data_IF_990728166285
#
_entry.id   IF_990728166285
#
_cell.length_a   1.000
_cell.length_b   1.000
_cell.length_c   1.000
_cell.angle_alpha   90.00
_cell.angle_beta   90.00
_cell.angle_gamma   90.00
#
_symmetry.space_group_name_H-M   'P 1'
#
loop_
_entity.id
_entity.type
_entity.pdbx_description
1 polymer ?
2 non-polymer ?
3 non-polymer ?
4 water ?
#
# COMPACT_ATOMS: atom_id res chain seq x y z
N UNK A 1 14.32 -7.80 -3.28
CA UNK A 1 14.60 -8.36 -1.94
C UNK A 1 15.00 -7.23 -0.99
N UNK A 2 16.18 -7.36 -0.37
CA UNK A 2 16.66 -6.38 0.60
C UNK A 2 15.64 -6.58 1.70
N UNK A 3 15.73 -7.79 2.14
CA UNK A 3 14.80 -8.18 3.38
C UNK A 3 15.64 -8.35 4.64
N UNK A 4 15.14 -7.84 5.76
CA UNK A 4 15.88 -7.93 7.01
C UNK A 4 14.95 -8.31 8.15
N UNK A 5 15.52 -8.90 9.19
CA UNK A 5 14.72 -9.22 10.37
C UNK A 5 15.27 -8.29 11.43
N UNK A 6 14.51 -8.07 12.49
CA UNK A 6 15.00 -7.23 13.57
C UNK A 6 14.48 -7.79 14.89
N UNK A 7 15.42 -8.14 15.76
CA UNK A 7 15.10 -8.72 17.06
C UNK A 7 14.21 -9.95 16.94
N UNK A 8 14.55 -10.86 16.04
CA UNK A 8 13.74 -12.05 15.90
C UNK A 8 12.59 -12.00 14.90
N UNK A 9 11.91 -10.86 14.77
CA UNK A 9 10.81 -10.78 13.81
C UNK A 9 11.29 -10.76 12.36
N UNK A 10 10.81 -11.74 11.60
CA UNK A 10 11.14 -11.90 10.19
C UNK A 10 9.93 -11.64 9.32
N UNK A 11 10.14 -11.01 8.16
CA UNK A 11 9.00 -10.75 7.28
C UNK A 11 8.46 -12.10 6.81
N UNK A 12 7.15 -12.14 6.57
CA UNK A 12 6.50 -13.34 6.09
C UNK A 12 6.02 -12.98 4.69
N UNK A 13 6.75 -13.45 3.69
CA UNK A 13 6.46 -13.15 2.30
C UNK A 13 6.01 -14.36 1.48
N UNK A 14 4.79 -14.31 0.95
CA UNK A 14 4.26 -15.40 0.14
C UNK A 14 5.15 -15.59 -1.09
N UNK A 15 5.38 -16.84 -1.52
CA UNK A 15 6.22 -17.14 -2.68
C UNK A 15 5.88 -16.41 -3.99
N UNK A 16 4.60 -16.11 -4.20
CA UNK A 16 4.17 -15.44 -5.43
C UNK A 16 4.43 -13.94 -5.44
N UNK A 17 4.74 -13.39 -4.28
CA UNK A 17 4.99 -11.96 -4.18
C UNK A 17 6.28 -11.55 -4.88
N UNK A 18 6.37 -10.28 -5.26
CA UNK A 18 7.57 -9.78 -5.89
C UNK A 18 8.10 -8.63 -5.05
N UNK A 19 9.31 -8.78 -4.56
CA UNK A 19 9.93 -7.72 -3.78
C UNK A 19 11.19 -7.33 -4.53
N UNK A 20 11.18 -6.14 -5.11
CA UNK A 20 12.33 -5.66 -5.86
C UNK A 20 13.55 -5.69 -4.94
N UNK A 21 14.71 -6.05 -5.46
CA UNK A 21 15.89 -6.11 -4.62
C UNK A 21 16.28 -4.73 -4.10
N UNK A 22 15.73 -3.68 -4.71
CA UNK A 22 16.04 -2.31 -4.29
C UNK A 22 15.02 -1.78 -3.29
N UNK A 23 14.00 -2.59 -3.01
CA UNK A 23 12.99 -2.21 -2.03
C UNK A 23 13.61 -2.62 -0.69
N UNK A 24 13.02 -2.18 0.42
CA UNK A 24 13.54 -2.54 1.73
C UNK A 24 12.40 -3.02 2.63
N UNK A 25 12.46 -4.28 3.04
CA UNK A 25 11.43 -4.85 3.90
C UNK A 25 12.11 -5.26 5.20
N UNK A 26 11.65 -4.68 6.30
CA UNK A 26 12.25 -4.93 7.61
C UNK A 26 11.28 -5.39 8.70
N UNK A 27 11.68 -6.42 9.43
CA UNK A 27 10.88 -6.92 10.54
C UNK A 27 9.48 -7.50 10.36
N UNK A 28 8.59 -7.06 11.25
CA UNK A 28 7.21 -7.53 11.27
C UNK A 28 6.40 -7.04 10.08
N UNK A 29 6.58 -7.72 8.95
CA UNK A 29 5.87 -7.38 7.73
C UNK A 29 5.33 -8.66 7.11
N UNK A 30 4.07 -8.61 6.67
CA UNK A 30 3.45 -9.76 6.03
C UNK A 30 2.99 -9.34 4.63
N UNK A 31 3.45 -10.08 3.63
CA UNK A 31 3.10 -9.83 2.24
C UNK A 31 2.35 -11.06 1.71
N UNK A 32 1.07 -10.91 1.41
CA UNK A 32 0.28 -12.04 0.92
C UNK A 32 0.53 -12.35 -0.55
N UNK A 33 -0.13 -13.38 -1.05
CA UNK A 33 0.07 -13.78 -2.43
C UNK A 33 -0.17 -12.66 -3.44
N UNK A 34 0.61 -12.73 -4.52
CA UNK A 34 0.53 -11.80 -5.63
C UNK A 34 0.67 -10.32 -5.30
N UNK A 35 1.36 -10.03 -4.20
CA UNK A 35 1.62 -8.65 -3.81
C UNK A 35 2.95 -8.28 -4.46
N UNK A 36 3.24 -6.99 -4.53
CA UNK A 36 4.48 -6.52 -5.13
C UNK A 36 4.98 -5.25 -4.45
N UNK A 37 6.29 -5.22 -4.20
CA UNK A 37 6.96 -4.10 -3.56
C UNK A 37 8.02 -3.65 -4.57
N UNK A 38 7.95 -2.39 -4.97
CA UNK A 38 8.83 -1.87 -6.00
C UNK A 38 10.07 -1.10 -5.55
N UNK A 39 10.96 -0.76 -6.51
CA UNK A 39 12.20 -0.04 -6.21
C UNK A 39 12.07 1.12 -5.23
N UNK A 40 12.95 1.11 -4.23
CA UNK A 40 13.02 2.12 -3.19
C UNK A 40 11.81 2.18 -2.27
N UNK A 41 10.89 1.23 -2.41
CA UNK A 41 9.73 1.19 -1.54
C UNK A 41 10.27 0.66 -0.22
N UNK A 42 9.83 1.25 0.89
CA UNK A 42 10.29 0.84 2.20
C UNK A 42 9.15 0.48 3.13
N UNK A 43 9.19 -0.74 3.66
CA UNK A 43 8.18 -1.21 4.60
C UNK A 43 8.95 -1.51 5.89
N UNK A 44 8.93 -0.56 6.81
CA UNK A 44 9.66 -0.70 8.06
C UNK A 44 8.79 -1.21 9.22
N UNK A 45 8.83 -2.52 9.43
CA UNK A 45 8.05 -3.11 10.50
C UNK A 45 8.86 -3.25 11.77
N UNK A 46 9.39 -2.13 12.26
CA UNK A 46 10.20 -2.14 13.46
C UNK A 46 9.47 -1.69 14.72
N UNK A 47 8.21 -1.30 14.58
CA UNK A 47 7.39 -0.91 15.72
C UNK A 47 6.18 -1.83 15.69
N UNK A 48 5.12 -1.43 14.99
CA UNK A 48 3.93 -2.28 14.87
C UNK A 48 4.04 -3.06 13.56
N UNK A 49 3.20 -4.07 13.41
CA UNK A 49 3.21 -4.88 12.21
C UNK A 49 2.68 -4.14 10.98
N UNK A 50 3.19 -4.52 9.81
CA UNK A 50 2.71 -3.95 8.56
C UNK A 50 2.17 -5.16 7.80
N UNK A 51 0.86 -5.18 7.58
CA UNK A 51 0.22 -6.29 6.88
C UNK A 51 -0.24 -5.84 5.50
N UNK A 52 0.17 -6.55 4.47
CA UNK A 52 -0.23 -6.21 3.11
C UNK A 52 -1.06 -7.33 2.50
N UNK A 53 -2.34 -7.04 2.28
CA UNK A 53 -3.26 -8.02 1.72
C UNK A 53 -2.94 -8.39 0.28
N UNK A 54 -3.39 -9.57 -0.12
CA UNK A 54 -3.15 -10.09 -1.46
C UNK A 54 -3.55 -9.18 -2.62
N UNK A 55 -2.82 -9.32 -3.72
CA UNK A 55 -3.05 -8.56 -4.95
C UNK A 55 -2.78 -7.06 -4.82
N UNK A 56 -2.10 -6.66 -3.76
CA UNK A 56 -1.80 -5.25 -3.55
C UNK A 56 -0.37 -4.88 -3.92
N UNK A 57 -0.18 -3.64 -4.38
CA UNK A 57 1.13 -3.17 -4.78
C UNK A 57 1.58 -1.94 -3.99
N UNK A 58 2.86 -1.90 -3.68
CA UNK A 58 3.46 -0.79 -2.95
C UNK A 58 4.50 -0.27 -3.95
N UNK A 59 4.14 0.80 -4.65
CA UNK A 59 4.99 1.36 -5.70
C UNK A 59 6.30 2.04 -5.32
N UNK A 60 7.04 2.44 -6.35
CA UNK A 60 8.35 3.08 -6.21
C UNK A 60 8.42 4.25 -5.23
N UNK A 61 9.49 4.26 -4.45
CA UNK A 61 9.73 5.32 -3.48
C UNK A 61 8.66 5.60 -2.42
N UNK A 62 7.78 4.64 -2.14
CA UNK A 62 6.75 4.70 -1.07
C UNK A 62 7.37 4.42 0.24
N UNK A 63 6.82 4.94 1.33
CA UNK A 63 7.23 4.52 2.66
C UNK A 63 6.00 4.07 3.44
N UNK A 64 6.14 2.97 4.17
CA UNK A 64 5.05 2.47 5.00
C UNK A 64 5.66 2.25 6.37
N UNK A 65 5.06 2.86 7.39
CA UNK A 65 5.57 2.74 8.75
C UNK A 65 4.39 2.73 9.72
N UNK A 66 4.71 2.76 11.02
CA UNK A 66 3.69 2.74 12.05
C UNK A 66 4.13 3.55 13.28
N UNK A 67 3.22 3.70 14.23
CA UNK A 67 3.47 4.39 15.50
C UNK A 67 3.06 3.38 16.56
N UNK A 68 3.56 3.51 17.79
CA UNK A 68 3.21 2.56 18.84
C UNK A 68 1.70 2.49 19.02
N UNK A 69 1.17 1.27 18.96
CA UNK A 69 -0.26 1.07 19.11
C UNK A 69 -1.03 1.30 17.82
N UNK A 70 -0.31 1.65 16.76
CA UNK A 70 -0.93 1.93 15.47
C UNK A 70 -0.32 1.14 14.31
N UNK A 71 -0.69 -0.14 14.19
CA UNK A 71 -0.18 -0.99 13.11
C UNK A 71 -0.75 -0.52 11.77
N UNK A 72 -0.14 -0.94 10.68
CA UNK A 72 -0.62 -0.58 9.36
C UNK A 72 -1.16 -1.83 8.68
N UNK A 73 -2.43 -1.77 8.28
CA UNK A 73 -3.06 -2.89 7.61
C UNK A 73 -3.56 -2.47 6.24
N UNK A 74 -3.02 -3.12 5.21
CA UNK A 74 -3.41 -2.83 3.84
C UNK A 74 -4.33 -3.96 3.39
N UNK A 75 -5.47 -3.61 2.81
CA UNK A 75 -6.41 -4.62 2.35
C UNK A 75 -6.00 -5.30 1.06
N UNK A 76 -6.98 -5.92 0.40
CA UNK A 76 -6.71 -6.61 -0.85
C UNK A 76 -6.95 -5.69 -2.04
N UNK A 77 -6.23 -5.93 -3.12
CA UNK A 77 -6.37 -5.13 -4.33
C UNK A 77 -6.16 -3.65 -4.03
N UNK A 78 -5.13 -3.35 -3.25
CA UNK A 78 -4.83 -1.96 -2.93
C UNK A 78 -3.63 -1.50 -3.74
N UNK A 79 -3.75 -0.31 -4.31
CA UNK A 79 -2.68 0.28 -5.10
C UNK A 79 -2.10 1.47 -4.34
N UNK A 80 -0.86 1.34 -3.88
CA UNK A 80 -0.22 2.44 -3.16
C UNK A 80 0.68 3.12 -4.17
N UNK A 81 0.21 4.26 -4.66
CA UNK A 81 0.93 5.02 -5.67
C UNK A 81 2.34 5.47 -5.37
N UNK A 82 3.09 5.70 -6.44
CA UNK A 82 4.48 6.15 -6.37
C UNK A 82 4.65 7.28 -5.37
N UNK A 83 5.71 7.19 -4.57
CA UNK A 83 6.05 8.23 -3.61
C UNK A 83 5.01 8.53 -2.53
N UNK A 84 4.02 7.66 -2.37
CA UNK A 84 3.00 7.88 -1.34
C UNK A 84 3.58 7.46 0.01
N UNK A 85 2.85 7.75 1.09
CA UNK A 85 3.32 7.39 2.42
C UNK A 85 2.15 7.02 3.33
N UNK A 86 2.17 5.79 3.85
CA UNK A 86 1.11 5.33 4.74
C UNK A 86 1.72 5.14 6.12
N UNK A 87 1.12 5.82 7.10
CA UNK A 87 1.64 5.75 8.46
C UNK A 87 0.60 5.31 9.49
N UNK A 88 0.78 4.09 9.99
CA UNK A 88 -0.10 3.54 11.01
C UNK A 88 -1.57 3.68 10.73
N UNK A 89 -1.98 3.28 9.53
CA UNK A 89 -3.38 3.40 9.15
C UNK A 89 -3.97 2.09 8.68
N UNK A 90 -5.29 2.06 8.60
CA UNK A 90 -5.99 0.88 8.14
C UNK A 90 -6.62 1.22 6.81
N UNK A 91 -6.28 0.43 5.79
CA UNK A 91 -6.78 0.65 4.45
C UNK A 91 -7.57 -0.56 3.98
N UNK A 92 -8.80 -0.31 3.54
CA UNK A 92 -9.68 -1.36 3.08
C UNK A 92 -9.30 -1.99 1.75
N UNK A 93 -10.25 -2.69 1.15
CA UNK A 93 -10.03 -3.36 -0.12
C UNK A 93 -10.39 -2.49 -1.32
N UNK A 94 -9.67 -2.67 -2.42
CA UNK A 94 -9.90 -1.93 -3.65
C UNK A 94 -9.74 -0.44 -3.42
N UNK A 95 -8.60 -0.06 -2.87
CA UNK A 95 -8.31 1.33 -2.59
C UNK A 95 -7.11 1.79 -3.40
N UNK A 96 -7.21 2.96 -4.02
CA UNK A 96 -6.10 3.50 -4.78
C UNK A 96 -5.56 4.69 -4.00
N UNK A 97 -4.34 4.54 -3.48
CA UNK A 97 -3.69 5.62 -2.74
C UNK A 97 -2.95 6.42 -3.80
N UNK A 98 -3.38 7.65 -4.00
CA UNK A 98 -2.77 8.49 -5.01
C UNK A 98 -1.28 8.73 -4.90
N UNK A 99 -0.67 9.02 -6.04
CA UNK A 99 0.76 9.30 -6.09
C UNK A 99 1.10 10.46 -5.16
N UNK A 100 2.14 10.28 -4.36
CA UNK A 100 2.61 11.30 -3.44
C UNK A 100 1.59 11.74 -2.38
N UNK A 101 0.57 10.93 -2.13
CA UNK A 101 -0.42 11.27 -1.12
C UNK A 101 0.10 10.81 0.24
N UNK A 102 -0.62 11.16 1.31
CA UNK A 102 -0.21 10.77 2.66
C UNK A 102 -1.43 10.36 3.50
N UNK A 103 -1.32 9.20 4.15
CA UNK A 103 -2.38 8.69 5.02
C UNK A 103 -1.76 8.61 6.41
N UNK A 104 -2.30 9.36 7.37
CA UNK A 104 -1.73 9.38 8.71
C UNK A 104 -2.32 8.43 9.74
N UNK A 105 -1.68 8.38 10.90
CA UNK A 105 -2.05 7.49 11.99
C UNK A 105 -3.51 7.49 12.41
N UNK A 106 -4.04 6.28 12.61
CA UNK A 106 -5.42 6.13 13.02
C UNK A 106 -6.47 6.27 11.94
N UNK A 107 -6.08 6.73 10.75
CA UNK A 107 -7.04 6.88 9.67
C UNK A 107 -7.61 5.52 9.29
N UNK A 108 -8.82 5.51 8.74
CA UNK A 108 -9.45 4.27 8.31
C UNK A 108 -10.08 4.50 6.96
N UNK A 109 -9.48 3.92 5.92
CA UNK A 109 -9.99 4.08 4.57
C UNK A 109 -10.92 2.93 4.22
N UNK A 110 -12.15 3.28 3.85
CA UNK A 110 -13.13 2.28 3.48
C UNK A 110 -12.76 1.55 2.20
N UNK A 111 -13.67 0.71 1.72
CA UNK A 111 -13.45 -0.06 0.51
C UNK A 111 -13.86 0.72 -0.73
N UNK A 112 -13.22 0.42 -1.85
CA UNK A 112 -13.52 1.10 -3.11
C UNK A 112 -13.39 2.60 -2.93
N UNK A 113 -12.19 3.03 -2.55
CA UNK A 113 -11.91 4.44 -2.33
C UNK A 113 -10.71 4.90 -3.17
N UNK A 114 -10.77 6.15 -3.62
CA UNK A 114 -9.67 6.72 -4.38
C UNK A 114 -9.18 7.98 -3.68
N UNK A 115 -7.90 7.99 -3.31
CA UNK A 115 -7.29 9.13 -2.66
C UNK A 115 -6.50 9.84 -3.76
N UNK A 116 -6.82 11.12 -3.99
CA UNK A 116 -6.14 11.86 -5.03
C UNK A 116 -4.67 12.12 -4.80
N UNK A 117 -3.93 12.27 -5.90
CA UNK A 117 -2.50 12.53 -5.83
C UNK A 117 -2.24 13.75 -4.95
N UNK A 118 -1.25 13.65 -4.08
CA UNK A 118 -0.92 14.76 -3.20
C UNK A 118 -1.88 15.03 -2.06
N UNK A 119 -2.92 14.22 -1.94
CA UNK A 119 -3.89 14.41 -0.86
C UNK A 119 -3.29 13.96 0.47
N UNK A 120 -3.77 14.54 1.57
CA UNK A 120 -3.28 14.18 2.90
C UNK A 120 -4.46 13.81 3.80
N UNK A 121 -4.57 12.53 4.15
CA UNK A 121 -5.65 12.09 5.03
C UNK A 121 -5.16 12.29 6.46
N UNK A 122 -5.83 13.18 7.21
CA UNK A 122 -5.48 13.50 8.60
C UNK A 122 -5.63 12.32 9.55
N UNK A 123 -4.95 12.39 10.71
CA UNK A 123 -4.98 11.35 11.74
C UNK A 123 -6.41 11.04 12.18
N UNK A 124 -6.70 9.75 12.36
CA UNK A 124 -8.02 9.29 12.81
C UNK A 124 -9.18 9.58 11.85
N UNK A 125 -8.87 10.10 10.66
CA UNK A 125 -9.91 10.40 9.68
C UNK A 125 -10.51 9.11 9.12
N UNK A 126 -11.84 9.04 9.07
CA UNK A 126 -12.52 7.86 8.54
C UNK A 126 -13.13 8.19 7.18
N UNK A 127 -12.78 7.40 6.17
CA UNK A 127 -13.29 7.60 4.82
C UNK A 127 -14.30 6.51 4.45
N UNK A 128 -15.55 6.89 4.14
CA UNK A 128 -16.62 5.95 3.77
C UNK A 128 -16.31 5.19 2.49
N UNK A 129 -16.96 4.03 2.31
CA UNK A 129 -16.76 3.23 1.11
C UNK A 129 -17.21 4.04 -0.11
N UNK A 130 -16.64 3.72 -1.27
CA UNK A 130 -16.98 4.37 -2.53
C UNK A 130 -16.77 5.88 -2.58
N UNK A 131 -15.76 6.37 -1.88
CA UNK A 131 -15.48 7.81 -1.86
C UNK A 131 -14.25 8.25 -2.65
N UNK A 132 -14.29 9.50 -3.12
CA UNK A 132 -13.17 10.11 -3.83
C UNK A 132 -12.71 11.15 -2.82
N UNK A 133 -11.43 11.13 -2.47
CA UNK A 133 -10.89 12.07 -1.49
C UNK A 133 -9.85 12.98 -2.12
N UNK A 134 -9.97 14.28 -1.88
CA UNK A 134 -9.03 15.25 -2.42
C UNK A 134 -8.66 16.33 -1.40
N UNK A 135 -7.52 16.96 -1.62
CA UNK A 135 -7.08 18.04 -0.76
C UNK A 135 -6.21 17.77 0.45
N UNK A 136 -5.89 18.86 1.15
CA UNK A 136 -5.08 18.84 2.35
C UNK A 136 -5.68 19.87 3.31
N UNK A 137 -6.40 19.41 4.34
CA UNK A 137 -6.68 18.02 4.68
C UNK A 137 -7.65 17.38 3.69
N UNK A 138 -7.42 16.11 3.38
CA UNK A 138 -8.29 15.40 2.46
C UNK A 138 -9.73 15.35 2.92
N UNK A 139 -10.65 15.55 1.99
CA UNK A 139 -12.09 15.53 2.28
C UNK A 139 -12.76 14.69 1.20
N UNK A 140 -13.89 14.07 1.53
CA UNK A 140 -14.65 13.29 0.56
C UNK A 140 -15.34 14.34 -0.31
N UNK A 141 -15.04 14.35 -1.60
CA UNK A 141 -15.63 15.34 -2.49
C UNK A 141 -16.86 14.82 -3.22
N UNK A 142 -16.93 13.51 -3.40
CA UNK A 142 -18.07 12.89 -4.06
C UNK A 142 -17.88 11.38 -4.04
N UNK A 143 -18.87 10.66 -4.55
CA UNK A 143 -18.78 9.21 -4.59
C UNK A 143 -18.21 8.79 -5.94
N UNK A 144 -17.57 7.62 -5.97
CA UNK A 144 -16.97 7.12 -7.19
C UNK A 144 -18.01 6.77 -8.23
N UNK A 145 -17.61 6.85 -9.50
CA UNK A 145 -18.48 6.52 -10.62
C UNK A 145 -18.29 5.04 -10.91
N UNK A 146 -19.16 4.47 -11.74
CA UNK A 146 -19.07 3.06 -12.09
C UNK A 146 -17.67 2.76 -12.63
N UNK A 147 -17.20 3.63 -13.53
CA UNK A 147 -15.88 3.49 -14.14
C UNK A 147 -14.76 3.46 -13.10
N UNK A 148 -14.79 4.42 -12.18
CA UNK A 148 -13.76 4.50 -11.15
C UNK A 148 -13.77 3.28 -10.23
N UNK A 149 -14.95 2.77 -9.92
CA UNK A 149 -15.06 1.61 -9.06
C UNK A 149 -14.41 0.41 -9.75
N UNK A 150 -14.66 0.25 -11.04
CA UNK A 150 -14.08 -0.86 -11.78
C UNK A 150 -12.55 -0.72 -11.69
N UNK A 151 -12.09 0.52 -11.84
CA UNK A 151 -10.67 0.83 -11.80
C UNK A 151 -10.00 0.52 -10.45
N UNK A 152 -10.74 0.67 -9.35
CA UNK A 152 -10.17 0.41 -8.03
C UNK A 152 -9.64 -1.02 -7.93
N UNK A 153 -10.14 -1.89 -8.81
CA UNK A 153 -9.70 -3.27 -8.84
C UNK A 153 -8.74 -3.50 -10.00
N UNK A 154 -9.09 -3.00 -11.18
CA UNK A 154 -8.24 -3.21 -12.36
C UNK A 154 -6.82 -2.67 -12.20
N UNK A 155 -6.67 -1.56 -11.48
CA UNK A 155 -5.34 -0.98 -11.26
C UNK A 155 -4.46 -2.05 -10.60
N UNK A 156 -5.02 -2.72 -9.60
CA UNK A 156 -4.31 -3.77 -8.86
C UNK A 156 -4.01 -4.99 -9.73
N UNK A 157 -4.97 -5.36 -10.56
CA UNK A 157 -4.79 -6.51 -11.44
C UNK A 157 -3.66 -6.25 -12.42
N UNK A 158 -3.59 -5.02 -12.93
CA UNK A 158 -2.52 -4.67 -13.87
C UNK A 158 -1.18 -4.93 -13.20
N UNK A 159 -1.06 -4.53 -11.94
CA UNK A 159 0.19 -4.74 -11.20
C UNK A 159 0.51 -6.20 -10.91
N UNK A 160 -0.52 -7.02 -10.73
CA UNK A 160 -0.27 -8.44 -10.48
C UNK A 160 0.44 -9.01 -11.70
N UNK A 161 -0.02 -8.63 -12.88
CA UNK A 161 0.59 -9.11 -14.12
C UNK A 161 1.98 -8.51 -14.29
N UNK A 162 2.11 -7.23 -13.97
CA UNK A 162 3.39 -6.54 -14.09
C UNK A 162 4.40 -7.21 -13.16
N UNK A 163 3.97 -7.52 -11.94
CA UNK A 163 4.84 -8.17 -10.97
C UNK A 163 5.39 -9.46 -11.55
N UNK A 164 4.51 -10.25 -12.15
CA UNK A 164 4.91 -11.52 -12.74
C UNK A 164 5.93 -11.31 -13.86
N UNK A 165 5.76 -10.26 -14.64
CA UNK A 165 6.70 -9.96 -15.71
C UNK A 165 8.11 -9.77 -15.15
N UNK A 166 8.18 -9.05 -14.04
CA UNK A 166 9.46 -8.78 -13.40
C UNK A 166 10.09 -10.03 -12.80
N UNK A 167 9.27 -10.84 -12.14
CA UNK A 167 9.75 -12.07 -11.52
C UNK A 167 10.40 -12.99 -12.57
N UNK A 168 9.79 -13.05 -13.75
CA UNK A 168 10.29 -13.91 -14.81
C UNK A 168 11.29 -13.30 -15.79
N UNK A 169 11.20 -12.00 -16.04
CA UNK A 169 12.08 -11.38 -17.01
C UNK A 169 13.09 -10.32 -16.63
N UNK A 170 13.21 -9.99 -15.35
CA UNK A 170 14.18 -8.98 -14.92
C UNK A 170 15.58 -9.55 -14.94
N UNK A 171 16.53 -8.73 -15.37
CA UNK A 171 17.93 -9.13 -15.43
C UNK A 171 18.83 -7.93 -15.21
N UNK A 172 19.69 -8.03 -14.20
CA UNK A 172 20.64 -6.97 -13.88
C UNK A 172 21.72 -6.98 -14.96
N UNK A 173 22.12 -5.81 -15.43
CA UNK A 173 23.15 -5.73 -16.47
C UNK A 173 24.23 -4.69 -16.19
X LIG B 1 7.21 6.80 10.99
X LIG C 1 21.67 -2.61 -6.18
X LIG C 1 21.00 -3.48 -5.29
X LIG C 1 22.83 -2.33 -5.85
X LIG C 1 23.36 -1.02 -6.17
X LIG D 1 1.65 -14.95 3.90
X LIG D 1 0.40 -15.45 4.33
X LIG D 1 2.91 -15.40 3.77
X LIG D 1 3.15 -16.91 3.60
#
# INVERSE_FOLDING_TARGET
MAIYEINGKKPRIHPSAFVDENAVVIGDVVLEEKTSVWPSAVLRGDIEQIYVGKYSNVQDNVSIHTSHGYPTEIGEYVTIGHNAMVHGAKVGNYVIIGISSVILDGAKIGDHVIIGAGAVVPPNKEIPDYSLVLGVPGKVVRQLTEEEIEWTKKNAEIYVELAEKHIKGRKRI
ZN ZN
EDO C1 O1 C2 O2
EDO C1 O1 C2 O2
#
